data_IF_328900351442
#
_entry.id   IF_328900351442
#
_cell.length_a   1.000
_cell.length_b   1.000
_cell.length_c   1.000
_cell.angle_alpha   90.00
_cell.angle_beta   90.00
_cell.angle_gamma   90.00
#
_symmetry.space_group_name_H-M   'P 1'
#
loop_
_entity.id
_entity.type
_entity.pdbx_description
1 polymer ?
#
# COMPACT_ATOMS: atom_id res chain seq x y z
N UNK A 1 9.14 8.47 13.20
CA UNK A 1 7.64 8.13 13.01
C UNK A 1 6.96 6.98 12.54
N UNK A 2 6.74 5.79 13.96
CA UNK A 2 6.19 4.73 13.71
C UNK A 2 5.01 4.30 12.82
N UNK A 3 4.56 3.52 12.47
CA UNK A 3 3.01 3.13 11.36
C UNK A 3 1.99 3.34 12.37
N UNK A 4 2.10 3.23 13.42
CA UNK A 4 0.94 3.84 14.59
C UNK A 4 0.57 5.00 14.22
N UNK A 5 1.75 5.55 14.62
CA UNK A 5 1.84 7.30 14.73
C UNK A 5 1.48 7.84 13.56
N UNK A 6 1.46 7.21 11.81
CA UNK A 6 1.12 7.62 10.93
C UNK A 6 -0.42 7.48 10.79
N UNK A 7 -1.33 6.47 11.20
CA UNK A 7 -2.61 5.98 10.95
C UNK A 7 -3.28 6.90 11.72
N UNK A 8 -2.67 7.37 13.15
CA UNK A 8 -3.43 8.15 13.68
C UNK A 8 -3.31 9.62 13.10
N UNK A 9 -2.71 10.00 12.52
CA UNK A 9 -2.35 11.42 12.20
C UNK A 9 -3.25 11.68 11.11
N UNK A 10 -3.77 10.18 9.61
CA UNK A 10 -4.78 9.95 9.08
C UNK A 10 -5.92 9.98 9.68
N UNK A 11 -6.13 9.13 10.70
CA UNK A 11 -7.14 9.67 11.34
C UNK A 11 -8.23 11.01 12.06
N UNK A 12 -6.61 10.90 12.47
CA UNK A 12 -7.24 12.74 13.17
C UNK A 12 -7.10 13.60 11.67
N UNK A 13 -7.03 13.34 10.78
CA UNK A 13 -6.81 14.68 9.46
C UNK A 13 -8.43 14.37 8.60
N UNK A 14 -8.89 12.68 8.60
CA UNK A 14 -10.40 12.55 8.82
C UNK A 14 -11.46 13.53 9.53
N UNK A 15 -11.22 12.67 10.90
CA UNK A 15 -11.96 13.75 12.08
C UNK A 15 -11.91 15.29 11.98
N UNK A 16 -10.62 15.49 11.48
CA UNK A 16 -11.03 17.39 11.47
C UNK A 16 -11.56 17.62 10.40
N UNK A 17 -12.06 16.67 9.11
CA UNK A 17 -13.10 17.10 7.92
C UNK A 17 -14.05 17.02 8.33
N UNK A 18 -14.70 16.25 9.71
CA UNK A 18 -16.38 15.47 9.51
C UNK A 18 -16.62 16.97 10.71
N UNK A 19 -15.35 17.08 11.43
CA UNK A 19 -15.34 18.32 12.18
C UNK A 19 -16.16 19.76 11.69
N UNK A 20 -14.88 19.76 11.00
CA UNK A 20 -15.47 21.14 9.86
C UNK A 20 -16.76 20.88 9.35
N UNK A 21 -17.57 19.66 8.72
CA UNK A 21 -18.74 19.49 8.17
C UNK A 21 -19.87 19.55 8.96
N UNK A 22 -19.65 19.57 9.90
CA UNK A 22 -20.43 19.69 12.01
C UNK A 22 -20.59 20.76 11.92
N UNK A 23 -19.04 21.36 11.82
CA UNK A 23 -19.35 23.11 12.30
C UNK A 23 -20.07 23.77 11.11
N UNK A 24 -19.78 23.91 10.38
CA UNK A 24 -20.85 24.24 8.66
C UNK A 24 -22.33 24.12 8.68
N UNK A 25 -22.58 22.78 9.19
CA UNK A 25 -24.02 22.40 9.01
C UNK A 25 -24.93 23.27 10.29
N UNK A 26 -24.19 23.06 11.32
CA UNK A 26 -24.90 24.23 12.25
C UNK A 26 -24.77 25.80 12.25
N UNK A 27 -23.75 26.46 11.32
CA UNK A 27 -23.70 27.43 11.32
C UNK A 27 -24.20 27.91 10.14
N UNK A 28 -24.66 27.49 9.02
CA UNK A 28 -25.69 27.41 8.10
C UNK A 28 -26.98 27.30 8.69
N UNK A 29 -27.72 26.61 9.73
CA UNK A 29 -28.80 26.52 10.98
C UNK A 29 -29.09 27.63 11.55
N UNK A 30 -28.18 28.21 12.08
CA UNK A 30 -27.40 29.31 13.08
C UNK A 30 -28.16 30.67 12.17
N UNK A 31 -27.30 30.44 11.08
CA UNK A 31 -26.76 31.58 10.80
C UNK A 31 -26.74 31.41 8.82
N UNK A 32 -27.79 32.07 8.24
CA UNK A 32 -27.79 30.92 6.84
C UNK A 32 -27.09 32.06 5.84
N UNK A 33 -26.69 33.23 6.14
CA UNK A 33 -26.56 34.09 5.67
C UNK A 33 -24.59 33.50 5.47
N UNK A 34 -24.47 32.86 5.75
CA UNK A 34 -23.13 32.41 6.41
C UNK A 34 -23.01 30.98 5.83
N UNK A 35 -23.74 30.72 4.75
CA UNK A 35 -24.00 28.90 4.24
C UNK A 35 -22.79 28.56 3.44
N UNK A 36 -22.08 29.50 2.76
CA UNK A 36 -20.68 28.95 1.71
C UNK A 36 -19.00 28.35 2.39
N UNK A 37 -19.37 27.97 3.81
CA UNK A 37 -18.02 27.56 4.31
C UNK A 37 -18.46 26.19 4.75
N UNK A 38 -17.87 25.23 4.28
CA UNK A 38 -16.11 25.99 4.34
C UNK A 38 -15.61 24.77 3.11
N UNK A 39 -16.11 24.52 2.06
CA UNK A 39 -15.51 23.61 0.86
C UNK A 39 -14.24 23.47 1.16
N UNK A 40 -13.25 24.45 0.55
CA UNK A 40 -12.23 24.03 0.37
C UNK A 40 -11.48 23.63 1.36
N UNK A 41 -11.48 23.82 2.75
CA UNK A 41 -11.03 23.26 4.27
C UNK A 41 -11.12 22.01 4.34
N UNK A 42 -12.48 21.43 4.07
CA UNK A 42 -12.89 19.93 3.45
C UNK A 42 -11.89 19.23 2.06
N UNK A 43 -11.99 19.96 1.50
CA UNK A 43 -11.21 19.95 -0.04
C UNK A 43 -9.65 19.29 0.80
N UNK A 44 -9.05 20.67 1.58
CA UNK A 44 -7.83 20.36 1.37
C UNK A 44 -7.59 19.10 3.23
N UNK A 45 -8.50 18.49 3.92
CA UNK A 45 -8.26 17.48 4.45
C UNK A 45 -8.21 16.11 3.82
N UNK A 46 -9.58 16.16 2.69
CA UNK A 46 -9.12 15.11 1.83
C UNK A 46 -7.77 15.05 1.01
N UNK A 47 -7.15 15.75 0.22
CA UNK A 47 -6.02 15.83 -0.11
C UNK A 47 -5.20 15.53 0.90
N UNK A 48 -4.97 15.87 2.00
CA UNK A 48 -3.98 15.79 2.69
C UNK A 48 -4.12 14.26 3.61
N UNK A 49 -5.11 13.57 3.30
CA UNK A 49 -5.83 12.43 3.90
C UNK A 49 -5.26 11.17 2.77
N UNK A 50 -5.11 12.15 1.66
CA UNK A 50 -4.65 11.50 0.58
C UNK A 50 -3.08 11.09 0.25
N UNK A 51 -2.57 12.20 0.45
CA UNK A 51 -1.04 12.40 0.57
C UNK A 51 -0.17 11.62 1.85
N UNK A 52 -1.14 11.51 2.59
CA UNK A 52 -0.53 10.55 4.20
C UNK A 52 -0.58 9.14 3.97
N UNK A 53 -1.47 8.81 2.82
CA UNK A 53 -1.84 7.18 2.21
C UNK A 53 -0.67 7.20 2.02
N UNK A 54 -0.32 7.76 0.63
CA UNK A 54 0.77 7.54 -0.35
C UNK A 54 2.17 7.44 0.61
N UNK A 55 2.46 8.44 1.26
CA UNK A 55 3.50 9.03 2.43
C UNK A 55 3.59 7.35 3.05
N UNK A 56 2.04 6.65 4.18
CA UNK A 56 2.48 5.86 4.10
C UNK A 56 2.86 4.07 3.81
N UNK A 57 2.42 4.48 2.60
CA UNK A 57 2.72 3.12 1.50
C UNK A 57 4.11 3.31 1.43
N UNK A 58 4.80 4.17 0.97
CA UNK A 58 5.98 4.52 0.20
C UNK A 58 6.71 4.03 1.59
N UNK A 59 6.53 5.09 3.01
CA UNK A 59 7.49 4.15 3.72
C UNK A 59 7.22 3.02 4.17
N UNK A 60 6.45 2.12 4.15
CA UNK A 60 6.97 0.92 4.65
C UNK A 60 7.45 0.15 3.79
N UNK A 61 7.15 0.09 2.41
CA UNK A 61 8.11 -0.25 1.10
C UNK A 61 9.11 0.13 1.40
N UNK A 62 9.50 1.39 0.92
CA UNK A 62 10.77 1.84 0.89
C UNK A 62 11.51 2.00 2.37
N UNK A 63 11.11 1.82 3.76
CA UNK A 63 12.16 1.88 4.81
C UNK A 63 11.53 0.88 5.80
N UNK A 64 11.08 0.33 5.73
CA UNK A 64 10.28 -1.05 6.38
C UNK A 64 10.58 -2.03 6.01
N UNK A 65 10.66 -2.60 4.48
CA UNK A 65 10.77 -3.62 3.80
C UNK A 65 11.76 -3.49 2.63
N UNK A 66 12.51 -2.39 2.52
CA UNK A 66 13.46 -2.40 1.80
C UNK A 66 14.81 -3.25 2.02
N UNK A 67 15.16 -3.37 3.26
CA UNK A 67 16.19 -4.66 3.50
C UNK A 67 15.90 -5.98 3.08
N UNK A 68 14.33 -6.73 3.53
CA UNK A 68 13.81 -8.15 3.09
C UNK A 68 13.87 -7.92 1.58
N UNK A 69 13.27 -7.12 1.26
CA UNK A 69 12.79 -6.75 -0.48
C UNK A 69 13.93 -6.99 -1.33
N UNK A 70 15.29 -6.51 -0.91
CA UNK A 70 16.84 -6.43 -1.37
C UNK A 70 17.32 -8.03 -1.21
N UNK A 71 17.26 -8.23 -0.03
CA UNK A 71 17.81 -9.63 -0.18
C UNK A 71 17.04 -10.99 -0.75
N UNK A 72 15.48 -10.94 -0.76
CA UNK A 72 14.52 -11.59 -0.96
C UNK A 72 14.84 -11.82 -2.77
N UNK A 73 14.57 -10.69 -3.02
CA UNK A 73 15.03 -10.50 -4.63
C UNK A 73 16.46 -10.73 -5.48
N UNK A 74 17.48 -10.42 -4.14
CA UNK A 74 19.07 -10.18 -5.16
C UNK A 74 19.33 -11.43 -5.65
N UNK A 75 18.84 -12.74 -5.55
CA UNK A 75 19.44 -13.74 -6.25
C UNK A 75 17.94 -14.87 -6.60
N UNK A 76 17.98 -15.12 -7.98
CA UNK A 76 16.67 -16.16 -8.08
C UNK A 76 17.97 -17.84 -7.59
N UNK A 77 17.85 -17.59 -6.18
CA UNK A 77 18.71 -18.83 -5.62
C UNK A 77 16.95 -19.90 -5.63
N UNK A 78 17.37 -21.35 -6.06
CA UNK A 78 16.01 -22.42 -5.88
C UNK A 78 16.24 -22.63 -4.23
N UNK A 79 16.53 -21.50 -3.35
CA UNK A 79 16.11 -21.71 -2.02
C UNK A 79 14.58 -21.90 -1.58
N UNK A 80 13.95 -23.08 -0.90
CA UNK A 80 13.01 -23.19 -0.15
C UNK A 80 12.70 -21.84 1.07
N UNK A 81 11.86 -20.88 0.34
CA UNK A 81 11.25 -19.63 1.31
C UNK A 81 11.90 -18.34 1.08
N UNK A 82 12.04 -18.10 -0.11
CA UNK A 82 12.83 -16.82 -0.66
C UNK A 82 11.94 -15.77 -0.34
N UNK A 83 11.19 -15.77 -0.30
CA UNK A 83 9.83 -14.65 0.16
C UNK A 83 9.60 -14.33 1.97
N UNK A 84 9.89 -15.30 2.74
CA UNK A 84 9.45 -15.71 3.90
C UNK A 84 9.84 -14.33 4.83
N UNK A 85 11.20 -13.82 4.39
CA UNK A 85 11.76 -12.87 5.31
C UNK A 85 10.92 -11.41 5.01
N UNK A 86 10.66 -11.21 3.59
CA UNK A 86 9.71 -10.27 3.10
C UNK A 86 8.40 -10.74 3.49
N UNK A 87 7.59 -11.64 3.62
CA UNK A 87 6.47 -11.86 4.19
C UNK A 87 6.09 -11.98 5.67
N UNK A 88 7.13 -12.13 6.45
CA UNK A 88 6.92 -12.14 7.96
C UNK A 88 7.08 -10.51 8.48
N UNK A 89 7.56 -9.84 7.33
CA UNK A 89 7.76 -8.25 7.97
C UNK A 89 6.25 -7.52 7.51
N UNK A 90 6.03 -7.86 6.13
CA UNK A 90 4.70 -7.22 5.28
C UNK A 90 3.80 -7.78 6.28
N UNK A 91 3.32 -8.86 6.65
CA UNK A 91 1.99 -10.01 6.59
C UNK A 91 1.67 -8.69 8.22
N UNK A 92 2.14 -8.71 9.53
CA UNK A 92 2.11 -7.88 10.83
C UNK A 92 1.50 -6.45 10.27
N UNK A 93 2.61 -5.90 9.00
CA UNK A 93 2.25 -4.36 8.74
C UNK A 93 1.15 -3.78 8.51
N UNK A 94 0.54 -5.14 7.63
CA UNK A 94 -0.59 -4.99 6.70
C UNK A 94 -1.72 -5.55 7.99
N UNK A 95 -1.77 -6.24 8.77
CA UNK A 95 -3.17 -6.28 9.99
C UNK A 95 -2.57 -5.78 10.56
N UNK A 96 -2.21 -4.76 11.14
CA UNK A 96 -1.81 -3.49 12.05
C UNK A 96 -2.41 -2.18 11.15
N UNK A 97 -2.31 -2.03 9.84
CA UNK A 97 -3.14 -0.78 9.04
C UNK A 97 -4.00 -1.26 9.29
N UNK A 98 -4.99 -2.18 9.00
CA UNK A 98 -5.88 -2.67 8.67
C UNK A 98 -6.89 -2.19 10.38
N UNK A 99 -5.85 -2.67 11.67
CA UNK A 99 -6.30 -2.09 13.15
C UNK A 99 -6.81 -0.79 13.31
N UNK A 100 -5.39 -0.02 13.05
CA UNK A 100 -4.85 1.21 13.03
C UNK A 100 -5.41 1.89 12.14
N UNK A 101 -6.11 1.88 10.93
CA UNK A 101 -6.60 3.03 9.99
C UNK A 101 -7.94 3.32 10.34
N UNK A 102 -8.53 4.41 9.68
CA UNK A 102 -10.08 4.09 10.07
C UNK A 102 -10.52 3.38 8.38
N UNK A 103 -11.79 2.91 8.63
CA UNK A 103 -12.48 2.27 7.61
C UNK A 103 -12.37 2.70 6.17
N UNK A 104 -13.17 3.71 6.20
CA UNK A 104 -12.87 4.31 4.59
C UNK A 104 -11.43 4.49 3.63
N UNK A 105 -10.11 4.69 4.90
CA UNK A 105 -8.96 4.53 4.21
C UNK A 105 -8.11 3.54 3.99
N UNK A 106 -8.52 2.61 4.87
CA UNK A 106 -7.81 1.36 4.78
C UNK A 106 -7.54 0.64 3.41
N UNK A 107 -8.66 0.19 2.60
CA UNK A 107 -8.55 0.06 1.46
C UNK A 107 -7.11 0.81 0.76
N UNK A 108 -8.02 2.05 0.33
CA UNK A 108 -6.62 2.86 -0.10
C UNK A 108 -5.69 2.99 -0.04
N UNK A 109 -5.06 2.67 1.48
CA UNK A 109 -3.86 2.50 1.99
C UNK A 109 -3.24 0.83 1.76
N UNK A 110 -3.85 0.25 1.70
CA UNK A 110 -3.97 -1.17 1.44
C UNK A 110 -3.40 -1.38 0.30
N UNK A 111 -4.09 -0.89 -1.20
CA UNK A 111 -3.67 -0.78 -2.64
C UNK A 111 -2.28 0.20 -2.44
N UNK A 112 -2.41 1.16 -1.51
CA UNK A 112 -1.24 2.17 -2.19
C UNK A 112 0.23 1.07 -1.40
N UNK A 113 -0.02 0.21 -0.40
CA UNK A 113 1.39 -0.58 -0.06
C UNK A 113 1.57 -1.34 -0.98
N UNK A 114 0.44 -2.10 -1.66
CA UNK A 114 0.38 -3.09 -2.83
C UNK A 114 0.97 -2.75 -4.19
N UNK A 115 0.40 -1.41 -4.58
CA UNK A 115 1.18 -0.81 -5.66
C UNK A 115 2.30 -0.18 -5.44
N UNK A 116 2.74 0.28 -4.24
CA UNK A 116 4.36 0.48 -3.99
C UNK A 116 5.33 -0.79 -4.38
N UNK A 117 4.64 -1.63 -3.61
CA UNK A 117 5.52 -2.87 -3.89
C UNK A 117 5.63 -3.31 -4.83
N UNK A 118 4.67 -3.50 -5.81
CA UNK A 118 4.58 -4.05 -6.96
C UNK A 118 5.49 -3.49 -7.60
N UNK A 119 5.61 -2.27 -8.08
CA UNK A 119 6.82 -1.33 -8.43
C UNK A 119 8.06 -1.53 -7.62
N UNK A 120 8.16 -1.41 -6.83
CA UNK A 120 9.70 -1.86 -6.13
C UNK A 120 10.17 -3.22 -6.55
N UNK A 121 9.37 -3.85 -6.76
CA UNK A 121 9.49 -5.65 -7.08
C UNK A 121 10.08 -5.63 -8.78
N UNK A 122 8.66 -4.57 -9.42
CA UNK A 122 9.36 -4.41 -10.63
C UNK A 122 10.86 -4.10 -11.21
N UNK A 123 11.24 -2.71 -10.71
CA UNK A 123 12.29 -2.18 -10.97
C UNK A 123 13.56 -2.74 -10.03
N UNK A 124 13.13 -3.45 -9.18
CA UNK A 124 14.36 -4.62 -8.58
C UNK A 124 14.91 -5.73 -10.12
N UNK A 125 13.68 -6.35 -10.96
CA UNK A 125 14.07 -7.24 -11.51
C UNK A 125 14.50 -6.68 -13.25
N UNK A 126 14.38 -5.05 -13.21
CA UNK A 126 15.06 -5.13 -14.38
C UNK A 126 16.08 -3.98 -14.13
N UNK A 127 16.89 -4.51 -12.92
CA UNK A 127 18.52 -3.54 -12.60
C UNK A 127 19.48 -4.54 -13.14
N UNK A 128 20.38 -3.35 -13.75
CA UNK A 128 21.11 -3.72 -15.85
C UNK A 128 22.24 -5.06 -15.15
N UNK A 129 22.51 -5.39 -14.33
CA UNK A 129 23.50 -6.60 -13.85
C UNK A 129 22.59 -7.98 -13.16
N UNK A 130 21.32 -7.97 -13.51
CA UNK A 130 20.54 -8.95 -13.42
C UNK A 130 20.13 -10.02 -14.29
N UNK A 131 20.42 -11.15 -14.67
CA UNK A 131 20.50 -12.05 -15.44
C UNK A 131 19.24 -13.04 -14.97
N UNK A 132 18.23 -13.21 -16.06
CA UNK A 132 16.79 -14.16 -15.55
C UNK A 132 17.10 -15.26 -16.91
N UNK A 133 17.39 -16.53 -16.06
CA UNK A 133 17.26 -17.42 -16.46
C UNK A 133 15.74 -18.37 -17.24
N UNK A 134 15.28 -18.83 -18.26
CA UNK A 134 13.71 -19.32 -18.59
C UNK A 134 13.34 -20.16 -17.52
N UNK A 135 14.16 -20.15 -16.08
CA UNK A 135 13.52 -20.91 -15.35
C UNK A 135 12.97 -20.14 -13.73
N UNK A 136 13.56 -19.40 -13.97
CA UNK A 136 13.27 -18.37 -12.79
C UNK A 136 12.05 -17.44 -13.22
N UNK A 137 11.49 -17.44 -14.65
CA UNK A 137 9.85 -17.37 -14.76
C UNK A 137 9.36 -18.18 -13.92
N UNK A 138 9.14 -19.30 -13.45
CA UNK A 138 8.33 -19.79 -13.04
C UNK A 138 8.69 -19.74 -11.74
N UNK A 139 9.64 -19.37 -10.69
CA UNK A 139 9.93 -18.95 -9.57
C UNK A 139 8.89 -17.62 -9.25
N UNK A 140 9.52 -16.82 -10.11
CA UNK A 140 8.30 -14.97 -10.08
C UNK A 140 7.38 -15.30 -10.00
N UNK A 141 6.60 -16.51 -10.67
CA UNK A 141 5.56 -16.62 -11.06
C UNK A 141 4.78 -17.58 -9.38
N UNK A 142 5.23 -18.01 -8.82
CA UNK A 142 4.86 -18.78 -7.89
C UNK A 142 5.02 -18.16 -6.75
N UNK A 143 6.04 -16.96 -6.54
CA UNK A 143 6.59 -15.89 -5.76
C UNK A 143 5.75 -14.80 -5.69
N UNK A 144 4.81 -13.94 -6.81
CA UNK A 144 4.12 -13.51 -7.20
C UNK A 144 2.57 -13.84 -6.43
N UNK A 145 2.03 -15.26 -6.45
CA UNK A 145 1.08 -16.20 -6.15
C UNK A 145 1.29 -16.06 -4.84
N UNK A 146 2.17 -16.12 -3.86
CA UNK A 146 2.28 -16.09 -2.85
C UNK A 146 2.25 -14.87 -2.37
N UNK A 147 2.43 -13.74 -3.14
CA UNK A 147 2.31 -12.54 -2.24
C UNK A 147 1.15 -12.06 -2.47
N UNK A 148 0.52 -12.73 -3.70
CA UNK A 148 -1.33 -11.78 -3.62
C UNK A 148 -1.71 -12.86 -2.21
N UNK A 149 -1.48 -14.31 -2.32
CA UNK A 149 -2.09 -14.58 -1.31
C UNK A 149 -2.42 -14.26 0.12
N UNK A 150 -0.55 -13.96 0.39
CA UNK A 150 -0.77 -13.02 1.56
C UNK A 150 -1.25 -12.31 2.02
N UNK A 151 -1.30 -11.45 1.03
CA UNK A 151 -1.94 -9.93 0.59
C UNK A 151 -3.70 -10.08 0.91
N UNK A 152 -4.32 -10.69 0.76
CA UNK A 152 -5.66 -11.38 0.49
C UNK A 152 -5.83 -11.90 2.48
N UNK A 153 -5.03 -12.48 2.69
CA UNK A 153 -5.09 -13.64 3.88
C UNK A 153 -5.03 -12.08 4.83
N UNK A 154 -3.75 -11.64 5.12
CA UNK A 154 -3.44 -10.49 5.90
C UNK A 154 -4.40 -9.58 6.12
N UNK A 155 -5.42 -9.09 5.21
CA UNK A 155 -6.26 -8.08 4.88
C UNK A 155 -7.72 -8.39 5.43
N UNK A 156 -8.36 -9.98 5.53
CA UNK A 156 -8.89 -10.22 6.30
C UNK A 156 -10.19 -9.79 5.24
N UNK A 157 -10.57 -9.59 3.55
CA UNK A 157 -10.96 -9.29 2.90
C UNK A 157 -11.62 -7.89 2.70
N UNK A 158 -10.27 -6.95 3.26
CA UNK A 158 -10.20 -5.62 2.69
C UNK A 158 -9.59 -5.74 1.82
N UNK A 159 -8.89 -5.67 1.07
CA UNK A 159 -8.42 -5.70 -0.37
C UNK A 159 -9.65 -7.43 -1.36
N UNK A 160 -10.22 -6.54 -2.33
CA UNK A 160 -10.48 -7.42 -3.27
C UNK A 160 -9.37 -8.48 -4.20
N UNK A 161 -9.91 -9.51 -4.42
CA UNK A 161 -9.00 -10.47 -5.32
C UNK A 161 -8.70 -9.51 -6.70
N UNK A 162 -9.31 -9.44 -7.67
CA UNK A 162 -9.11 -8.61 -8.73
C UNK A 162 -8.45 -7.37 -9.06
N UNK A 163 -8.19 -6.48 -7.96
CA UNK A 163 -7.06 -5.96 -7.16
C UNK A 163 -6.21 -5.82 -6.79
N UNK A 164 -5.69 -7.06 -5.94
CA UNK A 164 -4.47 -7.35 -6.14
C UNK A 164 -4.25 -8.48 -6.85
N UNK A 165 -4.73 -9.21 -8.02
CA UNK A 165 -4.02 -9.64 -9.14
C UNK A 165 -3.61 -8.62 -10.48
N UNK A 166 -4.67 -7.38 -10.49
CA UNK A 166 -4.32 -6.52 -11.13
C UNK A 166 -3.10 -5.53 -10.81
N UNK A 167 -3.02 -5.19 -9.50
CA UNK A 167 -1.61 -4.44 -9.11
C UNK A 167 -0.08 -5.36 -9.35
N UNK A 168 -0.08 -6.39 -9.05
CA UNK A 168 0.72 -7.87 -9.43
C UNK A 168 0.80 -8.43 -10.86
N UNK A 169 -0.19 -7.99 -11.71
CA UNK A 169 0.32 -7.93 -13.08
C UNK A 169 1.57 -7.30 -13.75
N UNK A 170 1.54 -6.05 -12.93
CA UNK A 170 2.96 -5.21 -13.40
C UNK A 170 4.24 -6.25 -13.33
N UNK A 171 4.52 -7.09 -12.13
CA UNK A 171 5.73 -7.65 -11.54
C UNK A 171 5.54 -8.52 -12.92
N UNK A 172 4.76 -9.19 -13.36
CA UNK A 172 4.66 -10.36 -14.27
C UNK A 172 4.64 -9.78 -15.94
N UNK A 173 4.23 -8.59 -16.25
CA UNK A 173 4.75 -8.03 -17.69
C UNK A 173 6.48 -8.04 -17.38
N UNK A 174 7.05 -7.40 -16.38
CA UNK A 174 8.64 -6.94 -16.27
C UNK A 174 9.43 -8.11 -16.08
N UNK A 175 8.59 -9.48 -15.30
CA UNK A 175 9.29 -10.43 -16.00
C UNK A 175 9.59 -11.33 -17.15
N UNK A 176 8.33 -11.63 -17.84
CA UNK A 176 7.95 -11.71 -19.27
C UNK A 176 8.92 -11.01 -20.24
N UNK A 177 9.38 -9.60 -20.33
CA UNK A 177 10.59 -9.02 -20.78
C UNK A 177 12.14 -9.01 -20.62
N UNK A 178 11.78 -9.56 -19.10
CA UNK A 178 13.30 -9.68 -18.49
C UNK A 178 13.47 -11.04 -19.17
N UNK A 179 13.09 -12.20 -19.54
CA UNK A 179 13.36 -13.70 -19.75
C UNK A 179 12.60 -13.54 -21.54
N UNK A 180 12.40 -12.77 -22.16
CA UNK A 180 12.27 -13.43 -23.72
C UNK A 180 13.16 -13.04 -24.77
#
# INVERSE_FOLDING_TARGET
MTLRQLCLRLNNCEWAAEQLLALASRLRAGVPALGRLPGRAVEQCEQSCRDLLYYIAAKVVYYELEPALVTALYLPRPEEARLSGLLGLLTPRLAEMCKLAAPRWTQGLLEGVLSTLAIAIAAVIELPDRHFEPHHKALLEEDVNLLGAAFLKATGGALEEPIVRAALSVIRATGDEATG
#
